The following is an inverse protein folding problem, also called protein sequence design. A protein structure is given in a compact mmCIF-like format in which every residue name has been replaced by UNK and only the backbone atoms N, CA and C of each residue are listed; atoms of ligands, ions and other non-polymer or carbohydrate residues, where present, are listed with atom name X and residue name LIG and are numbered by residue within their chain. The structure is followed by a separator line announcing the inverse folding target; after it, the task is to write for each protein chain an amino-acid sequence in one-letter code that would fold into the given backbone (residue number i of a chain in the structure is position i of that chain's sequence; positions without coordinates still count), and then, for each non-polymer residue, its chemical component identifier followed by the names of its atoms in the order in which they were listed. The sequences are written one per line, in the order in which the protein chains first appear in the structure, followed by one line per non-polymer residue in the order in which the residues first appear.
data_IF_925931736333
#
_entry.id   IF_925931736333
#
_cell.length_a   1.000
_cell.length_b   1.000
_cell.length_c   1.000
_cell.angle_alpha   90.00
_cell.angle_beta   90.00
_cell.angle_gamma   90.00
#
_symmetry.space_group_name_H-M   'P 1'
#
loop_
_entity.id
_entity.type
_entity.pdbx_description
1 polymer ?
#
# COMPACT_ATOMS: atom_id res chain seq x y z
N UNK A 1 5.77 40.51 -10.36
CA UNK A 1 5.37 41.70 -11.64
C UNK A 1 3.91 42.17 -11.28
N UNK A 2 3.99 43.53 -10.91
CA UNK A 2 2.63 44.10 -10.80
C UNK A 2 2.06 44.76 -12.08
N UNK A 3 0.77 45.04 -12.63
CA UNK A 3 0.27 45.70 -13.20
C UNK A 3 0.92 46.89 -13.76
N UNK A 4 1.72 47.79 -13.12
CA UNK A 4 1.89 49.32 -13.13
C UNK A 4 3.49 48.74 -13.78
N UNK A 5 4.02 47.12 -14.26
CA UNK A 5 5.81 46.87 -14.43
C UNK A 5 5.26 46.91 -16.11
N UNK A 6 3.91 46.13 -16.51
CA UNK A 6 4.04 45.73 -17.83
C UNK A 6 3.26 46.88 -18.61
N UNK A 7 2.48 48.25 -17.83
CA UNK A 7 2.22 49.19 -18.64
C UNK A 7 3.22 50.03 -18.84
N UNK A 8 4.16 49.93 -18.03
CA UNK A 8 5.52 50.95 -18.24
C UNK A 8 6.57 50.30 -18.89
N UNK A 9 6.47 49.43 -19.41
CA UNK A 9 7.24 48.25 -20.12
C UNK A 9 5.95 48.05 -21.72
N UNK A 10 5.10 48.53 -22.21
CA UNK A 10 4.60 48.76 -23.18
C UNK A 10 4.41 50.36 -23.55
N UNK A 11 4.09 51.24 -22.61
CA UNK A 11 4.45 52.52 -23.16
C UNK A 11 6.19 53.26 -23.38
N UNK A 12 6.86 52.05 -22.96
CA UNK A 12 8.21 52.44 -23.07
C UNK A 12 8.91 52.09 -24.76
N UNK A 13 8.42 51.33 -25.21
CA UNK A 13 8.39 50.93 -26.56
C UNK A 13 9.84 49.74 -26.94
N UNK A 14 10.00 49.52 -25.73
CA UNK A 14 11.40 48.44 -25.99
C UNK A 14 10.95 46.79 -26.18
N UNK A 15 9.77 46.44 -26.54
CA UNK A 15 9.38 45.18 -26.78
C UNK A 15 10.21 44.87 -28.32
N UNK A 16 11.38 44.56 -27.94
CA UNK A 16 12.18 44.24 -29.12
C UNK A 16 12.86 42.69 -28.79
N UNK A 17 11.95 41.43 -29.72
CA UNK A 17 11.83 40.25 -29.12
C UNK A 17 13.19 40.01 -29.27
N UNK A 18 13.83 39.95 -28.19
CA UNK A 18 15.30 39.12 -28.50
C UNK A 18 15.00 37.44 -28.92
N UNK A 19 15.65 37.34 -30.13
CA UNK A 19 15.82 35.84 -30.72
C UNK A 19 16.54 35.12 -29.36
N UNK A 20 15.31 34.60 -28.68
CA UNK A 20 16.08 33.52 -28.01
C UNK A 20 17.08 32.13 -28.41
N UNK A 21 18.45 32.34 -28.38
CA UNK A 21 18.93 31.15 -28.24
C UNK A 21 18.68 30.20 -27.86
N UNK A 22 18.39 28.56 -28.29
CA UNK A 22 17.90 27.72 -27.69
C UNK A 22 19.49 27.33 -27.03
N UNK A 23 19.29 27.71 -25.51
CA UNK A 23 19.99 26.89 -24.55
C UNK A 23 19.86 25.39 -24.25
N UNK A 24 21.02 25.04 -24.91
CA UNK A 24 21.21 23.92 -24.37
C UNK A 24 20.04 23.26 -23.08
N UNK A 25 19.32 22.19 -23.60
CA UNK A 25 18.44 21.38 -22.32
C UNK A 25 19.46 21.81 -20.52
N UNK A 26 19.23 22.67 -19.58
CA UNK A 26 19.58 22.03 -18.52
C UNK A 26 19.61 21.09 -17.93
N UNK A 27 21.46 20.64 -17.76
CA UNK A 27 21.17 19.07 -17.32
C UNK A 27 20.74 19.33 -15.91
N UNK A 28 19.74 18.03 -15.85
CA UNK A 28 19.23 17.92 -14.28
C UNK A 28 20.14 17.70 -13.35
N UNK A 29 20.32 18.37 -12.09
CA UNK A 29 20.89 18.15 -10.78
C UNK A 29 21.52 16.69 -10.89
N UNK A 30 22.44 16.18 -11.14
CA UNK A 30 22.51 14.49 -11.20
C UNK A 30 22.35 14.11 -9.25
N UNK A 31 21.60 13.39 -9.43
CA UNK A 31 21.02 12.76 -7.99
C UNK A 31 22.49 12.41 -6.86
N UNK A 32 22.83 12.97 -5.74
CA UNK A 32 24.01 12.83 -4.93
C UNK A 32 24.41 10.72 -5.90
N UNK A 33 25.30 11.11 -5.93
CA UNK A 33 26.45 9.20 -5.92
C UNK A 33 25.97 9.00 -4.58
N UNK A 34 25.78 7.61 -4.51
CA UNK A 34 25.68 7.19 -3.15
C UNK A 34 27.68 7.16 -2.85
N UNK A 35 28.03 6.98 -1.41
CA UNK A 35 29.55 6.50 -1.19
C UNK A 35 29.78 4.88 -1.89
N UNK A 36 30.79 5.02 -2.50
CA UNK A 36 31.67 3.24 -3.05
C UNK A 36 31.56 2.78 -1.47
N UNK A 37 31.52 1.40 -1.99
CA UNK A 37 31.74 0.16 -0.76
C UNK A 37 33.15 0.57 -0.16
N UNK A 38 34.09 0.52 -0.65
CA UNK A 38 35.65 0.93 -0.22
C UNK A 38 35.56 2.04 0.66
N UNK A 39 34.41 3.58 0.58
CA UNK A 39 34.25 4.61 1.02
C UNK A 39 33.83 4.38 2.53
N UNK A 40 32.63 3.26 2.62
CA UNK A 40 31.77 2.67 2.90
C UNK A 40 32.64 1.40 4.24
N UNK A 41 33.33 0.68 3.29
CA UNK A 41 34.13 -0.23 4.43
C UNK A 41 35.21 0.53 5.20
N UNK A 42 36.00 1.39 4.97
CA UNK A 42 37.12 2.56 5.25
C UNK A 42 36.28 2.93 6.53
N UNK A 43 35.13 2.92 7.40
CA UNK A 43 34.36 3.56 8.59
C UNK A 43 34.54 2.48 9.39
N UNK A 44 34.58 1.14 9.30
CA UNK A 44 34.81 0.56 10.12
C UNK A 44 36.06 -0.23 10.53
N UNK A 45 36.29 -1.01 11.48
CA UNK A 45 37.67 -1.77 12.22
C UNK A 45 37.46 -2.71 11.48
N UNK A 46 38.40 -3.06 10.74
CA UNK A 46 38.62 -4.69 10.02
C UNK A 46 38.56 -5.80 11.26
N UNK A 47 37.35 -6.71 11.10
CA UNK A 47 37.56 -7.89 11.86
C UNK A 47 36.29 -7.84 13.04
N UNK A 48 35.48 -6.02 12.64
CA UNK A 48 34.61 -5.54 13.60
C UNK A 48 32.83 -6.00 13.04
N UNK A 49 33.21 -6.30 11.55
CA UNK A 49 31.51 -6.83 10.69
C UNK A 49 32.00 -8.09 10.02
N UNK A 50 31.03 -8.94 9.64
CA UNK A 50 30.49 -9.92 8.52
C UNK A 50 30.31 -9.48 6.88
N UNK A 51 30.83 -9.46 5.75
CA UNK A 51 30.75 -8.87 4.35
C UNK A 51 29.61 -10.21 4.46
N UNK A 52 28.49 -10.05 3.88
CA UNK A 52 27.38 -10.71 3.85
C UNK A 52 26.99 -10.27 2.01
N UNK A 53 27.40 -11.25 1.13
CA UNK A 53 26.69 -10.83 -0.32
C UNK A 53 25.33 -10.96 -0.15
N UNK A 54 24.40 -9.94 -0.81
CA UNK A 54 23.80 -9.47 -1.25
C UNK A 54 23.18 -10.71 -2.37
N UNK A 55 21.88 -11.21 -2.48
CA UNK A 55 21.26 -12.20 -3.21
C UNK A 55 20.87 -11.55 -4.58
N UNK A 56 20.47 -12.33 -5.75
CA UNK A 56 19.57 -11.61 -6.72
C UNK A 56 17.95 -10.49 -6.19
N UNK A 57 17.42 -11.52 -5.14
CA UNK A 57 16.48 -11.15 -4.67
C UNK A 57 16.52 -9.79 -3.86
N UNK A 58 17.11 -9.83 -3.12
CA UNK A 58 17.91 -8.12 -2.10
C UNK A 58 17.94 -7.48 -2.94
N UNK A 59 18.98 -7.81 -4.18
CA UNK A 59 19.41 -6.48 -5.38
C UNK A 59 18.15 -5.93 -5.75
N UNK A 60 17.42 -6.62 -6.24
CA UNK A 60 16.13 -6.23 -6.94
C UNK A 60 15.30 -5.46 -5.96
N UNK A 61 15.15 -6.31 -4.87
CA UNK A 61 14.02 -5.43 -4.02
C UNK A 61 14.78 -3.91 -3.34
N UNK A 62 15.91 -4.28 -3.21
CA UNK A 62 16.53 -2.21 -3.37
C UNK A 62 16.56 -1.68 -4.27
N UNK A 63 16.84 -2.09 -5.15
CA UNK A 63 16.01 -0.95 -6.69
C UNK A 63 15.28 -0.63 -6.70
N UNK A 64 14.04 -1.51 -6.38
CA UNK A 64 12.45 -1.35 -5.99
C UNK A 64 12.26 -0.15 -5.29
N UNK A 65 12.70 -0.34 -4.39
CA UNK A 65 12.41 0.42 -3.49
C UNK A 65 12.93 1.71 -3.45
N UNK A 66 14.25 1.78 -3.69
CA UNK A 66 14.92 3.25 -4.20
C UNK A 66 14.19 4.03 -5.16
N UNK A 67 13.73 3.09 -6.40
CA UNK A 67 13.33 3.86 -7.50
C UNK A 67 11.97 4.36 -7.16
N UNK A 68 11.06 3.68 -6.08
CA UNK A 68 9.63 3.94 -5.69
C UNK A 68 9.89 5.40 -5.00
N UNK A 69 10.90 4.92 -3.68
CA UNK A 69 10.98 6.47 -2.86
C UNK A 69 11.56 7.74 -3.78
N UNK A 70 12.38 7.68 -4.94
CA UNK A 70 12.88 8.47 -5.68
C UNK A 70 11.88 9.42 -6.41
N UNK A 71 11.12 8.27 -7.57
CA UNK A 71 10.42 8.58 -8.42
C UNK A 71 8.60 8.61 -8.05
N UNK A 72 8.21 8.62 -6.72
CA UNK A 72 6.83 8.56 -5.84
C UNK A 72 6.57 9.80 -5.03
N UNK A 73 6.29 10.75 -5.38
CA UNK A 73 5.84 11.98 -3.71
C UNK A 73 5.10 11.16 -3.15
N UNK A 74 5.25 10.25 -2.25
CA UNK A 74 4.31 9.89 -0.86
C UNK A 74 3.73 10.75 -0.06
N UNK A 75 2.77 10.76 -0.20
CA UNK A 75 1.73 11.25 0.68
C UNK A 75 0.62 9.91 1.81
N UNK A 76 0.73 10.46 3.10
CA UNK A 76 0.45 10.14 4.36
C UNK A 76 -1.23 10.29 4.54
N UNK A 77 -1.73 9.30 4.69
CA UNK A 77 -3.16 9.43 5.54
C UNK A 77 -3.03 8.26 6.58
N UNK A 78 -3.22 8.87 7.99
CA UNK A 78 -3.64 8.06 9.16
C UNK A 78 -5.19 8.01 9.54
N UNK A 79 -5.69 7.33 10.13
CA UNK A 79 -6.82 6.99 11.07
C UNK A 79 -6.89 5.60 11.73
N UNK A 80 -7.92 6.12 12.48
CA UNK A 80 -8.18 4.63 13.98
C UNK A 80 -9.39 4.47 13.67
N UNK A 81 -9.56 2.53 13.06
CA UNK A 81 -10.80 2.01 13.31
C UNK A 81 -11.17 0.93 13.97
N UNK A 82 -12.45 0.98 14.67
CA UNK A 82 -13.31 -0.14 15.40
C UNK A 82 -13.35 -0.73 14.70
N UNK A 83 -12.74 -1.70 15.30
CA UNK A 83 -13.19 -2.64 14.91
C UNK A 83 -14.25 -3.93 15.64
N UNK A 84 -14.30 -4.09 16.95
CA UNK A 84 -15.09 -4.67 17.44
C UNK A 84 -16.35 -5.67 16.37
N UNK A 85 -17.26 -4.84 15.89
CA UNK A 85 -17.84 -5.68 14.80
C UNK A 85 -17.51 -6.65 13.94
N UNK A 86 -16.33 -6.05 13.25
CA UNK A 86 -15.25 -7.08 12.61
C UNK A 86 -15.66 -8.15 13.24
N UNK A 87 -14.79 -8.11 14.12
CA UNK A 87 -14.08 -9.58 15.13
C UNK A 87 -15.44 -10.31 15.32
N UNK A 88 -16.31 -9.86 16.04
CA UNK A 88 -17.41 -10.52 16.36
C UNK A 88 -18.60 -11.27 14.79
N UNK A 89 -18.31 -10.70 14.03
CA UNK A 89 -18.55 -11.32 12.23
C UNK A 89 -18.02 -12.15 12.17
N UNK A 90 -16.24 -12.09 12.49
CA UNK A 90 -15.35 -12.73 11.99
C UNK A 90 -15.57 -14.54 12.68
N UNK A 91 -15.94 -14.30 14.09
CA UNK A 91 -16.04 -15.52 14.89
C UNK A 91 -16.61 -15.85 14.53
N UNK A 92 -18.66 -15.41 14.17
CA UNK A 92 -19.76 -15.88 13.66
C UNK A 92 -19.94 -16.45 12.51
N UNK A 93 -19.19 -15.89 11.51
CA UNK A 93 -18.73 -16.80 10.19
C UNK A 93 -17.69 -17.68 10.48
N UNK A 94 -16.93 -17.67 11.37
CA UNK A 94 -16.08 -19.38 11.52
C UNK A 94 -15.99 -20.07 12.38
N UNK A 95 -17.62 -19.98 13.08
CA UNK A 95 -18.53 -20.48 13.78
C UNK A 95 -19.21 -21.68 13.11
N UNK A 96 -20.02 -20.98 11.96
CA UNK A 96 -20.63 -21.09 10.81
C UNK A 96 -20.18 -21.60 10.04
N UNK A 97 -18.43 -22.38 9.56
CA UNK A 97 -18.06 -22.43 8.72
C UNK A 97 -18.35 -24.32 8.30
N UNK A 98 -18.77 -24.56 7.09
CA UNK A 98 -19.06 -25.98 7.18
C UNK A 98 -17.98 -26.90 7.00
N UNK A 99 -17.96 -27.86 7.62
CA UNK A 99 -16.44 -28.92 7.87
C UNK A 99 -16.46 -29.38 6.47
N UNK A 100 -15.38 -29.56 5.85
CA UNK A 100 -15.25 -30.32 4.28
C UNK A 100 -13.41 -31.45 4.86
N UNK A 101 -14.01 -32.48 4.21
CA UNK A 101 -13.04 -33.57 4.09
C UNK A 101 -12.01 -33.17 3.66
N UNK A 102 -10.40 -33.46 4.14
CA UNK A 102 -9.23 -33.16 3.95
C UNK A 102 -8.67 -34.62 4.21
N UNK A 103 -7.63 -34.50 3.46
CA UNK A 103 -6.35 -35.93 3.04
C UNK A 103 -6.00 -35.68 4.73
N UNK A 104 -6.05 -34.98 5.82
CA UNK A 104 -5.72 -35.08 7.23
C UNK A 104 -6.74 -35.19 7.92
N UNK A 105 -8.08 -35.27 7.82
CA UNK A 105 -9.17 -35.54 8.30
C UNK A 105 -10.17 -34.11 8.25
N UNK A 106 -11.30 -34.04 9.16
CA UNK A 106 -11.83 -32.95 9.12
C UNK A 106 -11.32 -31.78 9.09
N UNK A 107 -11.76 -30.92 8.19
CA UNK A 107 -11.05 -29.87 8.76
C UNK A 107 -12.86 -28.16 8.39
N UNK A 108 -12.29 -27.29 9.26
CA UNK A 108 -13.28 -25.91 8.44
C UNK A 108 -13.32 -25.81 6.81
N UNK A 109 -14.21 -25.61 5.98
CA UNK A 109 -14.07 -25.14 4.69
C UNK A 109 -13.44 -23.91 4.28
N UNK A 110 -13.36 -22.92 5.32
CA UNK A 110 -12.76 -21.65 5.33
C UNK A 110 -12.32 -21.46 7.22
N UNK A 111 -11.47 -20.89 7.19
CA UNK A 111 -10.89 -19.99 8.65
C UNK A 111 -10.51 -18.45 8.34
N UNK A 112 -11.78 -17.63 7.90
CA UNK A 112 -11.26 -16.20 8.14
C UNK A 112 -10.49 -15.36 9.15
N UNK A 113 -9.19 -14.76 8.49
CA UNK A 113 -8.68 -13.98 9.26
C UNK A 113 -9.02 -12.75 9.51
N UNK A 114 -8.54 -11.70 10.15
CA UNK A 114 -8.56 -9.90 9.98
C UNK A 114 -8.29 -9.41 8.85
N UNK A 115 -7.11 -10.10 8.26
CA UNK A 115 -6.41 -9.54 7.28
C UNK A 115 -7.48 -10.16 5.95
N UNK A 116 -8.18 -11.24 5.75
CA UNK A 116 -8.79 -11.12 4.64
C UNK A 116 -10.22 -10.43 4.46
N UNK A 117 -10.19 -9.59 5.75
CA UNK A 117 -11.56 -8.54 5.47
C UNK A 117 -10.75 -7.41 5.34
N UNK A 118 -9.75 -7.23 5.88
CA UNK A 118 -8.71 -5.95 5.19
C UNK A 118 -8.96 -5.64 3.70
N UNK A 119 -8.47 -6.81 3.57
CA UNK A 119 -8.47 -7.21 1.81
C UNK A 119 -9.68 -7.08 0.78
N UNK A 120 -11.09 -7.49 1.77
CA UNK A 120 -12.17 -7.21 1.02
C UNK A 120 -12.58 -5.97 1.16
N UNK A 121 -12.07 -5.20 2.76
CA UNK A 121 -12.38 -3.59 2.44
C UNK A 121 -12.01 -2.77 1.90
N UNK A 122 -10.61 -2.72 1.67
CA UNK A 122 -9.82 -2.63 0.16
C UNK A 122 -10.34 -2.30 -0.82
N UNK A 123 -10.73 -3.31 -1.33
CA UNK A 123 -11.11 -3.85 -2.47
C UNK A 123 -13.03 -3.01 -3.09
N UNK A 124 -13.19 -2.90 -2.21
CA UNK A 124 -14.91 -2.48 -1.87
C UNK A 124 -14.85 -1.08 -1.58
N UNK A 125 -13.64 -0.44 -0.83
CA UNK A 125 -13.76 1.19 -0.90
C UNK A 125 -12.92 1.55 -2.22
N UNK A 126 -12.10 0.80 -2.96
CA UNK A 126 -11.70 0.69 -3.93
C UNK A 126 -12.77 1.38 -5.50
N UNK A 127 -13.69 0.42 -5.06
CA UNK A 127 -15.07 0.28 -6.10
C UNK A 127 -15.90 1.48 -5.67
N UNK A 128 -16.39 1.69 -3.82
CA UNK A 128 -16.71 2.88 -3.87
C UNK A 128 -16.07 4.51 -4.53
N UNK A 129 -14.68 4.52 -4.49
CA UNK A 129 -13.81 5.80 -4.75
C UNK A 129 -12.96 5.37 -6.33
N UNK A 130 -13.47 5.05 -7.37
CA UNK A 130 -12.50 4.27 -7.92
C UNK A 130 -11.96 5.18 -9.10
N UNK A 131 -11.82 6.69 -8.31
CA UNK A 131 -10.56 7.49 -8.73
C UNK A 131 -9.42 7.21 -8.19
N UNK A 132 -9.69 6.40 -6.86
CA UNK A 132 -8.48 6.16 -6.37
C UNK A 132 -7.78 4.91 -7.08
N UNK A 133 -8.71 4.07 -7.64
CA UNK A 133 -8.21 2.90 -8.37
C UNK A 133 -7.79 2.84 -9.09
N UNK A 134 -6.13 3.63 -9.40
CA UNK A 134 -5.44 4.31 -10.60
C UNK A 134 -4.26 3.80 -10.31
N UNK A 135 -3.41 4.19 -11.84
CA UNK A 135 -1.81 4.08 -11.96
C UNK A 135 -1.25 4.56 -12.68
N UNK A 136 -0.20 5.46 -12.78
CA UNK A 136 0.53 6.85 -12.89
C UNK A 136 1.33 5.89 -13.85
N UNK A 137 1.17 6.73 -14.84
CA UNK A 137 2.23 6.47 -16.32
C UNK A 137 2.39 7.69 -16.80
N UNK A 138 3.33 7.86 -17.67
CA UNK A 138 3.86 8.89 -18.47
C UNK A 138 3.12 9.77 -19.37
N UNK A 139 1.78 9.09 -20.06
CA UNK A 139 0.98 9.38 -20.80
C UNK A 139 -0.38 9.08 -20.55
N UNK A 140 -0.39 9.12 -19.01
CA UNK A 140 -1.92 9.19 -18.65
C UNK A 140 -2.13 8.22 -17.27
N UNK A 141 -3.28 8.78 -16.83
CA UNK A 141 -3.33 7.84 -15.96
C UNK A 141 -4.47 6.31 -16.19
N UNK A 142 -4.22 5.37 -15.85
CA UNK A 142 -4.77 4.11 -16.08
C UNK A 142 -5.42 4.05 -15.11
N UNK A 143 -6.73 3.94 -15.25
CA UNK A 143 -8.30 3.55 -14.41
C UNK A 143 -8.61 2.21 -13.96
N UNK A 144 -8.60 1.10 -13.39
CA UNK A 144 -8.72 0.03 -12.97
C UNK A 144 -9.94 -0.25 -12.74
N UNK A 145 -10.77 -1.42 -13.19
CA UNK A 145 -12.37 -1.89 -13.27
C UNK A 145 -12.66 -2.55 -12.20
N UNK A 146 -11.31 -3.26 -11.76
CA UNK A 146 -11.74 -4.33 -10.12
C UNK A 146 -10.02 -3.95 -9.37
N UNK A 147 -10.75 -4.20 -8.08
CA UNK A 147 -9.84 -4.39 -7.31
C UNK A 147 -8.43 -5.62 -7.36
N UNK A 148 -7.65 -5.61 -7.49
CA UNK A 148 -6.59 -6.05 -8.00
C UNK A 148 -5.20 -6.35 -6.50
N UNK A 149 -5.66 -6.84 -4.91
CA UNK A 149 -5.68 -6.39 -4.07
C UNK A 149 -3.59 -7.21 -3.43
N UNK A 150 -2.62 -6.78 -3.65
CA UNK A 150 -1.53 -7.22 -3.32
C UNK A 150 -1.31 -7.36 -2.09
N UNK A 151 -0.96 -8.25 -1.20
CA UNK A 151 -0.75 -8.46 0.15
C UNK A 151 0.82 -8.80 0.16
N UNK A 152 1.34 -7.95 0.97
CA UNK A 152 2.66 -8.43 1.91
C UNK A 152 3.23 -9.62 2.68
N UNK A 153 3.72 -10.54 2.11
CA UNK A 153 3.85 -11.88 3.03
C UNK A 153 5.21 -11.57 2.92
N UNK A 154 6.20 -11.77 3.99
CA UNK A 154 7.16 -12.05 4.66
C UNK A 154 7.42 -13.38 3.93
N UNK A 155 8.85 -13.60 3.49
CA UNK A 155 9.41 -14.92 3.06
C UNK A 155 10.63 -15.20 3.52
N UNK A 156 12.01 -16.09 3.73
CA UNK A 156 12.96 -16.24 4.19
C UNK A 156 13.99 -15.28 3.29
N UNK A 157 14.41 -14.37 3.41
CA UNK A 157 15.43 -13.53 2.97
C UNK A 157 14.54 -12.30 2.03
N UNK A 158 13.42 -11.88 2.06
CA UNK A 158 12.82 -10.84 1.86
C UNK A 158 11.12 -11.30 2.03
N UNK A 159 10.39 -10.05 0.85
CA UNK A 159 9.26 -10.34 1.25
C UNK A 159 8.72 -10.37 -0.71
N UNK A 160 7.45 -11.04 -0.43
CA UNK A 160 7.00 -10.96 -2.09
C UNK A 160 5.56 -10.45 -1.74
N UNK A 161 4.83 -10.22 -2.65
CA UNK A 161 3.23 -9.57 -2.58
C UNK A 161 2.39 -10.17 -3.52
N UNK A 162 1.94 -11.36 -3.16
CA UNK A 162 1.07 -12.09 -4.29
C UNK A 162 -0.51 -11.25 -4.06
N UNK A 163 -1.09 -11.28 -5.53
CA UNK A 163 -2.00 -10.44 -5.70
C UNK A 163 -3.32 -11.31 -5.64
N UNK A 164 -4.06 -10.96 -4.77
CA UNK A 164 -5.89 -11.33 -5.13
C UNK A 164 -6.18 -10.62 -5.91
N UNK A 165 -6.65 -10.95 -6.73
CA UNK A 165 -7.07 -10.47 -8.11
C UNK A 165 -9.04 -10.48 -8.43
N UNK A 166 -9.36 -9.43 -8.49
CA UNK A 166 -10.45 -8.79 -8.57
C UNK A 166 -11.71 -8.87 -7.09
N UNK A 167 -10.87 -8.88 -6.33
CA UNK A 167 -10.75 -8.97 -4.70
C UNK A 167 -12.40 -8.48 -4.35
N UNK A 168 -12.59 -7.49 -5.12
CA UNK A 168 -13.94 -6.75 -5.07
C UNK A 168 -15.12 -7.62 -5.56
N UNK A 169 -15.27 -8.50 -6.09
CA UNK A 169 -16.26 -9.72 -7.01
C UNK A 169 -16.09 -10.99 -5.63
N UNK A 170 -14.89 -11.02 -5.07
CA UNK A 170 -14.56 -12.64 -4.72
C UNK A 170 -15.24 -12.18 -2.58
N UNK A 171 -15.67 -13.73 -3.13
CA UNK A 171 -16.48 -13.93 -1.09
C UNK A 171 -15.08 -13.49 -0.16
N UNK A 172 -15.44 -13.67 0.78
CA UNK A 172 -14.42 -13.85 1.95
C UNK A 172 -13.74 -15.00 2.36
N UNK A 173 -14.64 -15.88 2.35
CA UNK A 173 -14.26 -17.39 2.05
C UNK A 173 -13.43 -17.85 0.90
N UNK A 174 -13.26 -17.24 -0.41
CA UNK A 174 -12.95 -17.32 -1.39
C UNK A 174 -11.33 -16.86 -1.31
N UNK A 175 -11.20 -15.38 -0.91
CA UNK A 175 -9.69 -14.73 -0.30
C UNK A 175 -9.16 -15.60 0.95
N UNK A 176 -9.99 -15.58 1.98
CA UNK A 176 -9.24 -16.78 2.58
C UNK A 176 -7.75 -17.41 2.05
N UNK A 177 -9.00 -18.56 1.34
CA UNK A 177 -8.39 -19.52 1.33
C UNK A 177 -7.17 -19.41 0.04
N UNK A 178 -7.63 -18.40 -0.97
CA UNK A 178 -6.42 -18.38 -2.20
C UNK A 178 -5.49 -17.48 -1.44
N UNK A 179 -5.36 -17.11 -0.35
CA UNK A 179 -4.09 -16.08 0.41
C UNK A 179 -3.33 -17.24 1.32
N UNK A 180 -4.18 -18.02 1.86
CA UNK A 180 -3.58 -18.96 2.46
C UNK A 180 -2.47 -20.21 1.24
N UNK A 181 -3.28 -20.01 0.35
CA UNK A 181 -2.50 -20.94 -0.73
C UNK A 181 -1.50 -20.32 -1.35
N UNK A 182 -1.30 -18.90 -1.53
CA UNK A 182 -0.34 -18.30 -2.16
C UNK A 182 0.94 -17.93 -0.77
N UNK A 183 0.08 -17.85 0.57
CA UNK A 183 0.98 -17.69 1.52
C UNK A 183 2.37 -18.66 1.80
N UNK A 184 1.93 -20.02 1.60
CA UNK A 184 2.56 -21.10 1.46
C UNK A 184 3.33 -21.32 0.39
N UNK A 185 2.39 -21.21 -0.85
CA UNK A 185 3.58 -21.19 -2.06
C UNK A 185 4.48 -20.30 -1.91
N UNK A 186 4.05 -18.88 -1.68
CA UNK A 186 4.97 -17.55 -1.80
C UNK A 186 6.42 -18.19 -0.42
N UNK A 187 5.89 -18.51 0.58
CA UNK A 187 7.11 -19.53 1.25
C UNK A 187 8.00 -20.23 0.79
N UNK A 188 7.58 -21.46 0.26
CA UNK A 188 8.45 -22.13 -0.82
C UNK A 188 8.62 -21.46 -2.27
N UNK A 189 8.90 -20.15 -2.45
CA UNK A 189 9.44 -19.88 -3.68
C UNK A 189 8.68 -20.53 -4.83
N UNK A 190 7.46 -20.76 -5.07
CA UNK A 190 6.38 -21.64 -6.13
C UNK A 190 5.44 -20.71 -6.48
N UNK A 191 5.54 -19.48 -6.31
CA UNK A 191 4.61 -18.78 -7.16
C UNK A 191 5.26 -17.65 -8.11
N UNK A 192 4.35 -18.27 -9.73
CA UNK A 192 4.44 -17.61 -11.00
C UNK A 192 4.51 -16.30 -10.75
N UNK A 193 5.20 -15.85 -11.87
CA UNK A 193 5.08 -14.18 -12.30
C UNK A 193 4.30 -13.59 -11.77
N UNK A 194 3.07 -13.79 -12.35
CA UNK A 194 1.65 -13.62 -12.96
C UNK A 194 0.84 -13.43 -11.29
N UNK A 195 1.12 -14.40 -10.28
CA UNK A 195 0.86 -14.10 -9.04
C UNK A 195 1.04 -13.36 -8.11
N UNK A 196 1.97 -12.44 -8.87
CA UNK A 196 2.91 -11.08 -7.79
C UNK A 196 2.62 -10.11 -8.65
N UNK A 197 2.98 -10.22 -9.98
CA UNK A 197 2.99 -8.88 -10.50
C UNK A 197 1.59 -7.88 -11.10
N UNK A 198 2.44 -6.92 -11.66
CA UNK A 198 0.78 -5.95 -11.62
C UNK A 198 -0.13 -5.49 -9.93
N UNK A 199 -1.07 -5.76 -10.06
CA UNK A 199 -2.04 -5.06 -8.79
C UNK A 199 -2.62 -4.03 -9.21
N UNK A 200 -3.64 -3.12 -8.15
CA UNK A 200 -4.32 -1.51 -8.36
C UNK A 200 -3.42 -1.63 -7.03
N UNK A 201 -3.61 -2.05 -5.88
CA UNK A 201 -2.80 -1.30 -4.50
C UNK A 201 -2.00 -2.76 -3.80
N UNK A 202 -1.57 -2.33 -2.74
CA UNK A 202 -1.33 -3.44 -2.14
C UNK A 202 -2.33 -2.93 -0.23
N UNK A 203 -1.65 -4.01 0.43
CA UNK A 203 -2.29 -4.43 1.82
C UNK A 203 -0.57 -4.82 2.45
N UNK A 204 -0.32 -4.24 3.71
CA UNK A 204 1.18 -4.27 4.14
C UNK A 204 0.72 -4.37 5.90
N UNK A 205 0.56 -5.70 6.66
CA UNK A 205 -0.58 -6.01 7.90
C UNK A 205 1.23 -6.49 8.86
N UNK A 206 1.37 -5.04 10.16
CA UNK A 206 2.16 -5.83 10.55
C UNK A 206 1.73 -5.99 12.46
N UNK A 207 0.55 -5.68 12.20
CA UNK A 207 -0.12 -6.04 13.55
C UNK A 207 0.05 -7.23 14.34
N UNK A 208 0.20 -8.28 13.42
CA UNK A 208 0.51 -9.15 14.06
C UNK A 208 2.37 -9.25 15.16
N UNK A 209 2.80 -8.45 14.47
CA UNK A 209 4.34 -8.42 15.28
C UNK A 209 3.98 -6.44 16.78
N UNK A 210 2.61 -6.31 17.09
CA UNK A 210 2.64 -5.28 18.42
C UNK A 210 2.57 -3.78 17.41
N UNK A 211 3.19 -3.65 16.23
CA UNK A 211 3.44 -2.36 15.74
C UNK A 211 1.62 -1.82 15.44
N UNK A 212 1.88 -0.57 16.11
CA UNK A 212 0.58 0.32 15.97
C UNK A 212 0.32 1.25 14.93
N UNK A 213 1.40 1.36 14.27
CA UNK A 213 1.06 2.22 13.05
C UNK A 213 2.62 2.42 12.05
N UNK A 214 2.89 2.38 11.08
CA UNK A 214 3.62 2.89 10.09
C UNK A 214 3.81 2.93 8.95
N UNK A 215 4.30 3.72 7.84
CA UNK A 215 4.21 3.90 6.65
C UNK A 215 4.83 3.19 5.59
N UNK A 216 3.91 2.40 5.02
CA UNK A 216 4.57 1.58 4.08
C UNK A 216 5.23 2.83 3.06
N UNK A 217 6.07 1.83 1.86
CA UNK A 217 6.55 2.23 0.85
C UNK A 217 5.65 1.59 -0.57
N UNK A 218 5.38 2.84 -1.00
CA UNK A 218 4.61 2.57 -2.44
C UNK A 218 5.23 0.97 -3.19
N UNK A 219 4.36 -0.15 -3.41
CA UNK A 219 5.19 -0.98 -4.76
C UNK A 219 4.80 -0.94 -5.91
N UNK A 220 5.20 0.22 -7.03
CA UNK A 220 5.03 0.37 -8.47
C UNK A 220 4.48 -0.89 -9.10
N UNK A 221 3.01 -0.83 -10.00
CA UNK A 221 2.58 0.21 -10.60
C UNK A 221 1.28 0.97 -9.66
N UNK A 222 1.65 0.42 -8.34
CA UNK A 222 0.63 0.61 -7.35
C UNK A 222 0.45 2.17 -7.54
N UNK A 223 -0.80 2.71 -6.81
CA UNK A 223 -0.97 4.32 -6.60
C UNK A 223 -1.33 3.87 -5.53
N UNK A 224 -1.48 3.04 -4.17
CA UNK A 224 -1.68 2.95 -3.31
C UNK A 224 -1.33 1.83 -2.41
N UNK A 225 -0.83 2.38 -1.27
CA UNK A 225 -0.61 0.82 -0.30
C UNK A 225 -1.04 1.20 1.10
N UNK A 226 -1.94 0.07 1.45
CA UNK A 226 -2.35 0.28 3.04
C UNK A 226 -1.94 -0.52 3.97
N UNK A 227 -1.10 0.34 4.70
CA UNK A 227 -0.47 0.00 5.85
C UNK A 227 -1.34 -0.42 7.36
N UNK A 228 -1.36 -1.48 8.01
CA UNK A 228 -2.35 -1.91 9.04
C UNK A 228 -1.66 -2.38 10.52
N UNK A 229 -1.80 -1.41 11.42
CA UNK A 229 -1.24 -1.95 12.76
C UNK A 229 -1.64 -3.10 13.27
N UNK A 230 -1.55 -2.85 15.14
CA UNK A 230 -2.30 -4.07 15.93
C UNK A 230 -3.30 -3.52 16.10
N UNK A 231 -4.46 -4.79 16.44
CA UNK A 231 -6.00 -4.28 16.66
C UNK A 231 -5.51 -4.22 18.74
N UNK A 232 -5.76 -3.00 19.17
CA UNK A 232 -5.43 -3.33 20.39
C UNK A 232 -7.29 -2.12 21.68
N UNK A 233 -7.02 -2.90 22.60
CA UNK A 233 -8.27 -2.25 23.73
C UNK A 233 -7.50 -0.50 23.53
N UNK A 234 -8.41 0.12 23.73
CA UNK A 234 -7.98 1.65 23.76
C UNK A 234 -9.72 2.37 24.93
N UNK A 235 -9.38 3.45 25.10
CA UNK A 235 -10.26 3.94 25.05
C UNK A 235 -10.63 5.26 24.69
N UNK A 236 -11.92 4.94 24.25
CA UNK A 236 -12.76 6.17 23.01
C UNK A 236 -13.71 6.29 23.65
N UNK A 237 -14.03 7.88 23.14
CA UNK A 237 -15.57 8.69 23.72
C UNK A 237 -16.36 8.28 22.64
N UNK A 238 -17.51 7.92 23.22
CA UNK A 238 -18.90 7.56 22.71
C UNK A 238 -19.82 8.26 22.88
N UNK A 239 -20.64 9.10 22.42
CA UNK A 239 -21.71 9.31 23.23
C UNK A 239 -21.18 10.58 24.42
N UNK A 240 -20.46 11.24 24.39
CA UNK A 240 -19.73 11.92 25.88
C UNK A 240 -18.96 10.89 26.78
N UNK A 241 -19.22 9.54 26.49
CA UNK A 241 -18.93 8.66 27.67
C UNK A 241 -17.20 7.89 27.22
N UNK A 242 -16.83 7.47 28.30
CA UNK A 242 -15.43 7.14 27.65
C UNK A 242 -15.71 5.47 27.67
N UNK A 243 -15.61 4.57 26.71
CA UNK A 243 -15.64 3.05 26.88
C UNK A 243 -13.93 2.71 26.32
N UNK A 244 -14.32 1.71 26.47
CA UNK A 244 -13.02 0.47 25.70
C UNK A 244 -13.53 -0.09 24.52
N UNK A 245 -12.96 0.36 23.70
CA UNK A 245 -13.01 -0.39 22.10
C UNK A 245 -11.69 -0.79 21.59
N UNK A 246 -11.79 -2.23 20.74
CA UNK A 246 -11.05 -2.81 19.87
C UNK A 246 -10.35 -1.56 18.67
N UNK A 247 -9.74 -0.80 18.50
CA UNK A 247 -8.90 -0.02 18.22
C UNK A 247 -7.70 -0.30 16.80
N UNK A 248 -8.19 -0.17 15.24
CA UNK A 248 -6.82 -0.96 14.71
C UNK A 248 -6.48 0.77 13.95
N UNK A 249 -4.98 0.96 14.19
CA UNK A 249 -4.41 2.27 13.32
C UNK A 249 -4.18 1.89 12.01
N UNK A 250 -4.30 2.51 11.08
CA UNK A 250 -4.22 2.12 9.41
C UNK A 250 -3.88 3.17 8.93
N UNK A 251 -2.68 3.67 7.92
CA UNK A 251 -2.25 4.07 7.34
C UNK A 251 -2.25 3.87 5.49
N UNK A 252 -2.30 4.94 4.77
CA UNK A 252 -2.48 4.90 3.35
C UNK A 252 -1.79 5.84 3.23
N UNK A 253 -0.36 5.03 2.29
CA UNK A 253 0.25 6.06 0.96
C UNK A 253 -0.12 6.14 0.09
N UNK A 254 -0.11 7.07 -0.55
CA UNK A 254 -0.34 7.62 -1.79
C UNK A 254 0.56 7.75 -2.67
N UNK A 255 0.44 7.82 -4.33
CA UNK A 255 1.17 7.84 -5.53
C UNK A 255 0.47 9.41 -5.30
N UNK A 256 1.27 11.05 -4.58
CA UNK A 256 0.18 11.72 -4.64
C UNK A 256 0.14 12.94 -6.46
N UNK A 257 0.51 11.88 -7.27
CA UNK A 257 0.55 12.20 -8.69
C UNK A 257 -0.85 12.03 -9.15
N UNK A 258 -1.30 10.69 -9.02
CA UNK A 258 -2.43 9.71 -8.77
C UNK A 258 -3.60 10.11 -7.94
N UNK A 259 -3.49 10.23 -6.73
CA UNK A 259 -4.05 10.52 -5.20
C UNK A 259 -4.02 11.44 -4.71
N UNK A 260 -4.38 12.25 -4.64
CA UNK A 260 -4.62 13.69 -4.06
C UNK A 260 -4.50 13.07 -2.50
N UNK A 261 -4.84 14.51 -1.72
CA UNK A 261 -4.88 14.43 -0.13
C UNK A 261 -6.30 14.34 -0.18
N UNK A 262 -7.65 15.06 -0.75
CA UNK A 262 -8.94 15.02 -1.32
C UNK A 262 -9.32 13.35 -1.41
N UNK A 263 -8.67 12.65 -2.59
CA UNK A 263 -9.12 11.47 -2.95
C UNK A 263 -8.67 10.29 -1.93
N UNK A 264 -7.31 11.09 -1.35
CA UNK A 264 -6.57 9.65 -0.40
C UNK A 264 -8.15 9.48 0.66
N UNK A 265 -8.19 10.38 1.73
CA UNK A 265 -9.06 11.02 2.72
C UNK A 265 -10.55 10.06 2.07
N UNK A 266 -11.13 10.48 1.28
CA UNK A 266 -12.67 9.87 1.03
C UNK A 266 -12.14 8.09 0.56
N UNK A 267 -11.15 7.63 -0.21
CA UNK A 267 -10.87 6.13 -0.03
C UNK A 267 -10.40 5.62 1.40
N UNK A 268 -10.01 6.40 2.23
CA UNK A 268 -9.51 5.96 3.77
C UNK A 268 -11.03 6.21 4.79
N UNK A 269 -11.44 7.08 4.58
CA UNK A 269 -13.09 7.13 4.84
C UNK A 269 -14.03 5.89 4.48
N UNK A 270 -14.30 5.45 3.03
CA UNK A 270 -14.86 4.48 2.56
C UNK A 270 -14.17 3.27 3.02
N UNK A 271 -12.85 3.23 2.89
CA UNK A 271 -12.42 2.15 3.87
C UNK A 271 -13.02 1.81 5.84
N UNK A 272 -12.92 2.99 5.88
CA UNK A 272 -13.26 2.79 7.46
C UNK A 272 -14.95 2.24 7.88
N UNK A 273 -15.69 3.23 6.91
CA UNK A 273 -17.51 2.37 6.99
C UNK A 273 -17.40 1.13 7.07
N UNK A 274 -16.23 0.90 6.36
CA UNK A 274 -16.81 -1.17 5.31
C UNK A 274 -15.86 -1.60 6.95
N UNK A 275 -14.62 -1.54 7.24
CA UNK A 275 -14.20 -2.22 8.33
C UNK A 275 -15.43 -1.90 9.85
N UNK A 276 -15.81 -0.81 10.29
CA UNK A 276 -16.74 -0.96 11.20
C UNK A 276 -18.23 -0.93 11.07
N UNK A 277 -18.82 -1.31 9.47
CA UNK A 277 -19.86 -1.97 9.18
C UNK A 277 -19.55 -3.16 8.60
N UNK A 278 -19.03 -4.17 8.69
CA UNK A 278 -18.27 -5.50 8.16
C UNK A 278 -19.30 -6.21 7.15
N UNK A 279 -20.88 -6.17 7.89
CA UNK A 279 -21.95 -6.78 7.29
C UNK A 279 -21.84 -6.36 5.53
N UNK A 280 -21.29 -5.34 5.28
CA UNK A 280 -21.38 -4.88 3.74
C UNK A 280 -20.49 -5.45 2.77
N UNK A 281 -19.71 -6.02 3.62
CA UNK A 281 -18.41 -6.94 2.54
C UNK A 281 -19.29 -8.27 1.99
N UNK A 282 -20.40 -8.56 2.56
CA UNK A 282 -21.33 -10.27 2.39
C UNK A 282 -21.83 -10.05 1.38
N UNK A 283 -22.38 -8.69 0.85
CA UNK A 283 -23.42 -8.28 -0.45
C UNK A 283 -22.71 -7.73 -1.51
#
# INVERSE_FOLDING_TARGET
MVKADVEAAIAGGTATAAKSQAGAPASTPAAPKPMSDDAVLKLFEEGSYELVPHDNMRKTIARRLVEAKSTIPHFYLTLDCEIDALLALRKQLNDAAPMKKTEKGEAPAYKLSVNDMVIKAMAVALMQVPDANASWTESGMLKHKHADVGVAVSIPGGLITPIVRKADEKTLSVISNEMKDMAVRARSRKLKPEEYQGGTTAVSNLGMFGIKDFSAVINPPHATILAVGAGEERPIVRNGEIKIANVMTVTLSTDHRAVDGALGAELLAAFKRTIENPLGMLV
#
